data_IF_326392130983
#
_entry.id   IF_326392130983
#
_cell.length_a   1.000
_cell.length_b   1.000
_cell.length_c   1.000
_cell.angle_alpha   90.00
_cell.angle_beta   90.00
_cell.angle_gamma   90.00
#
_symmetry.space_group_name_H-M   'P 1'
#
loop_
_entity.id
_entity.type
_entity.pdbx_description
1 polymer ?
#
# COMPACT_ATOMS: atom_id res chain seq x y z
N UNK A 1 -4.84 -19.79 25.77
CA UNK A 1 -3.93 -20.09 24.78
C UNK A 1 -4.38 -18.97 23.85
N UNK A 2 -3.04 -18.23 23.36
CA UNK A 2 -3.65 -17.05 22.13
C UNK A 2 -3.87 -17.81 20.81
N UNK A 3 -5.23 -17.13 20.21
CA UNK A 3 -5.32 -18.14 18.86
C UNK A 3 -4.59 -16.54 18.16
N UNK A 4 -3.71 -16.74 17.29
CA UNK A 4 -3.32 -16.01 16.22
C UNK A 4 -3.77 -15.84 14.61
N UNK A 5 -5.00 -17.40 14.58
CA UNK A 5 -5.61 -17.09 13.33
C UNK A 5 -6.80 -15.69 12.72
N UNK A 6 -7.37 -15.08 14.13
CA UNK A 6 -8.12 -13.90 13.35
C UNK A 6 -7.38 -13.15 13.42
N UNK A 7 -6.30 -12.99 13.92
CA UNK A 7 -5.62 -11.75 13.62
C UNK A 7 -4.53 -11.82 12.42
N UNK A 8 -4.28 -12.89 11.93
CA UNK A 8 -3.65 -13.17 10.19
C UNK A 8 -5.33 -12.97 9.18
N UNK A 9 -6.32 -13.14 9.43
CA UNK A 9 -7.58 -13.12 8.24
C UNK A 9 -7.49 -11.04 8.47
N UNK A 10 -8.08 -11.21 9.52
CA UNK A 10 -7.76 -9.45 9.51
C UNK A 10 -6.56 -8.51 8.83
N UNK A 11 -5.27 -8.80 9.41
CA UNK A 11 -3.81 -8.85 8.40
C UNK A 11 -4.65 -8.69 6.67
N UNK A 12 -4.71 -10.21 6.64
CA UNK A 12 -5.29 -10.18 4.89
C UNK A 12 -6.64 -9.55 4.67
N UNK A 13 -7.54 -8.73 5.25
CA UNK A 13 -8.64 -8.35 4.63
C UNK A 13 -8.06 -7.02 5.00
N UNK A 14 -7.47 -6.14 5.45
CA UNK A 14 -6.80 -4.76 5.44
C UNK A 14 -6.02 -4.48 4.44
N UNK A 15 -5.13 -5.75 3.95
CA UNK A 15 -4.44 -5.51 2.68
C UNK A 15 -5.88 -5.74 1.47
N UNK A 16 -6.05 -7.03 1.21
CA UNK A 16 -6.85 -6.33 0.12
C UNK A 16 -7.75 -5.31 0.52
N UNK A 17 -8.11 -4.81 0.95
CA UNK A 17 -9.21 -3.61 1.31
C UNK A 17 -8.28 -2.47 0.73
N UNK A 18 -7.20 -2.20 1.10
CA UNK A 18 -6.27 -1.02 0.52
C UNK A 18 -5.82 -1.51 -1.06
N UNK A 19 -5.59 -2.57 -1.04
CA UNK A 19 -5.30 -2.88 -2.84
C UNK A 19 -6.33 -2.57 -3.62
N UNK A 20 -7.55 -3.05 -2.82
CA UNK A 20 -8.85 -2.81 -3.97
C UNK A 20 -8.89 -1.22 -3.73
N UNK A 21 -8.87 -0.11 -2.86
CA UNK A 21 -9.04 0.80 -2.87
C UNK A 21 -8.19 1.96 -3.90
N UNK A 22 -7.02 1.26 -3.91
CA UNK A 22 -5.53 1.39 -4.58
C UNK A 22 -6.14 1.58 -6.31
N UNK A 23 -6.76 0.65 -6.30
CA UNK A 23 -6.85 0.18 -7.79
C UNK A 23 -8.42 0.77 -8.02
N UNK A 24 -9.61 0.92 -7.32
CA UNK A 24 -10.46 1.44 -7.51
C UNK A 24 -10.77 2.74 -7.98
N UNK A 25 -10.13 3.67 -6.58
CA UNK A 25 -10.02 5.25 -7.04
C UNK A 25 -9.83 5.95 -8.23
N UNK A 26 -8.54 5.31 -8.85
CA UNK A 26 -7.77 5.99 -9.43
C UNK A 26 -8.89 5.12 -10.82
N UNK A 27 -9.95 4.58 -11.04
CA UNK A 27 -10.27 4.16 -12.35
C UNK A 27 -11.52 5.19 -11.95
N UNK A 28 -12.48 5.45 -10.95
CA UNK A 28 -13.29 6.24 -10.72
C UNK A 28 -12.75 7.30 -11.01
N UNK A 29 -11.52 8.16 -10.86
CA UNK A 29 -11.14 9.09 -11.88
C UNK A 29 -11.11 9.26 -12.36
N UNK A 30 -11.02 8.62 -13.64
CA UNK A 30 -10.62 8.30 -15.10
C UNK A 30 -12.20 8.35 -15.37
N UNK A 31 -13.18 7.56 -15.13
CA UNK A 31 -14.23 7.46 -15.27
C UNK A 31 -14.88 8.78 -15.43
N UNK A 32 -15.05 9.48 -14.30
CA UNK A 32 -15.16 10.90 -14.33
C UNK A 32 -15.01 11.56 -14.94
N UNK A 33 -13.60 11.42 -15.28
CA UNK A 33 -12.41 13.03 -16.11
C UNK A 33 -11.48 12.41 -17.26
N UNK A 34 -12.28 10.98 -18.03
CA UNK A 34 -11.53 10.92 -19.06
C UNK A 34 -11.37 12.02 -19.92
N UNK A 35 -12.06 12.78 -20.58
CA UNK A 35 -11.80 13.72 -21.55
C UNK A 35 -11.13 14.93 -20.82
N UNK A 36 -10.39 14.77 -19.56
CA UNK A 36 -9.50 16.07 -18.61
C UNK A 36 -8.17 16.43 -19.28
N UNK A 37 -7.82 17.70 -19.88
CA UNK A 37 -7.10 17.92 -20.40
C UNK A 37 -6.00 18.83 -19.40
N UNK A 38 -6.03 18.41 -18.35
CA UNK A 38 -4.80 19.04 -17.71
C UNK A 38 -4.87 20.53 -17.55
N UNK A 39 -4.31 20.91 -16.33
CA UNK A 39 -4.42 22.46 -15.93
C UNK A 39 -3.07 23.19 -15.89
N UNK A 40 -1.83 22.18 -15.61
CA UNK A 40 -0.63 22.77 -15.52
C UNK A 40 0.58 21.36 -15.74
N UNK A 41 1.14 21.16 -17.15
CA UNK A 41 1.38 20.41 -17.87
C UNK A 41 3.02 20.03 -17.33
N UNK A 42 3.92 21.29 -17.08
CA UNK A 42 5.16 21.49 -16.58
C UNK A 42 5.01 20.70 -15.08
N UNK A 43 4.12 20.21 -14.77
CA UNK A 43 4.26 19.52 -13.38
C UNK A 43 4.56 17.66 -13.43
N UNK A 44 4.42 17.47 -14.63
CA UNK A 44 4.33 16.08 -15.48
C UNK A 44 5.56 15.01 -14.85
N UNK A 45 6.88 15.78 -15.02
CA UNK A 45 8.22 15.36 -15.27
C UNK A 45 8.33 15.38 -12.80
N UNK A 46 7.96 16.51 -13.10
CA UNK A 46 8.16 16.59 -11.03
C UNK A 46 7.54 15.25 -10.57
N UNK A 47 6.15 15.63 -10.80
CA UNK A 47 5.22 14.57 -10.14
C UNK A 47 5.44 13.21 -10.07
N UNK A 48 5.64 13.03 -11.42
CA UNK A 48 6.21 11.62 -11.92
C UNK A 48 7.46 11.09 -10.71
N UNK A 49 8.40 11.94 -10.64
CA UNK A 49 9.56 11.66 -10.36
C UNK A 49 9.72 11.51 -8.60
N UNK A 50 8.47 12.19 -8.09
CA UNK A 50 8.15 12.49 -6.80
C UNK A 50 7.40 11.24 -6.47
N UNK A 51 6.60 10.64 -7.28
CA UNK A 51 5.76 9.26 -7.26
C UNK A 51 6.71 7.91 -6.81
N UNK A 52 7.72 8.19 -7.99
CA UNK A 52 9.13 7.53 -8.00
C UNK A 52 9.56 7.11 -6.78
N UNK A 53 10.20 8.51 -6.12
CA UNK A 53 11.26 8.83 -4.92
C UNK A 53 9.81 8.54 -3.44
N UNK A 54 8.41 7.73 -3.72
CA UNK A 54 7.73 7.67 -2.90
C UNK A 54 7.90 6.24 -2.27
N UNK A 55 9.00 5.35 -3.50
CA UNK A 55 8.47 4.00 -3.22
C UNK A 55 10.09 3.68 -2.44
N UNK A 56 10.79 4.47 -2.38
CA UNK A 56 11.78 4.47 -0.61
C UNK A 56 11.57 4.24 0.21
N UNK A 57 10.48 5.02 0.78
CA UNK A 57 9.54 4.94 2.04
C UNK A 57 8.88 3.93 2.07
N UNK A 58 8.26 3.17 1.07
CA UNK A 58 7.80 1.70 1.09
C UNK A 58 8.88 0.74 1.37
N UNK A 59 9.86 0.63 0.64
CA UNK A 59 10.98 -0.65 1.04
C UNK A 59 11.47 0.11 2.51
N UNK A 60 11.96 0.72 2.97
CA UNK A 60 11.87 1.25 4.28
C UNK A 60 11.04 0.71 5.24
N UNK A 61 9.89 0.94 5.19
CA UNK A 61 8.93 0.70 5.94
C UNK A 61 8.80 -1.26 5.95
N UNK A 62 8.77 -1.61 4.91
CA UNK A 62 9.15 -3.10 4.58
C UNK A 62 10.02 -3.85 5.60
N UNK A 63 11.03 -2.96 5.82
CA UNK A 63 11.80 -3.69 6.58
C UNK A 63 11.70 -3.51 8.21
N UNK A 64 10.69 -2.30 8.29
CA UNK A 64 9.67 -2.21 10.00
C UNK A 64 9.09 -3.42 10.21
N UNK A 65 8.20 -3.66 9.46
CA UNK A 65 7.05 -4.89 8.85
C UNK A 65 7.53 -5.75 8.59
N UNK A 66 8.49 -6.25 8.24
CA UNK A 66 9.16 -7.48 8.61
C UNK A 66 9.71 -8.12 9.59
N UNK A 67 10.60 -7.18 9.95
CA UNK A 67 11.05 -6.85 11.88
C UNK A 67 9.56 -7.42 12.64
N UNK A 68 8.73 -6.87 12.99
CA UNK A 68 7.61 -6.54 13.58
C UNK A 68 6.56 -8.47 13.74
N UNK A 69 6.80 -8.80 11.67
CA UNK A 69 6.33 -10.33 11.49
C UNK A 69 6.96 -11.30 11.81
N UNK A 70 8.08 -10.75 12.02
CA UNK A 70 9.35 -12.06 13.00
C UNK A 70 8.89 -12.14 14.14
N UNK A 71 8.89 -10.83 15.12
CA UNK A 71 8.56 -11.19 16.64
C UNK A 71 7.44 -11.80 16.88
N UNK A 72 6.30 -10.77 15.96
CA UNK A 72 4.73 -11.48 16.54
C UNK A 72 5.01 -13.18 16.37
N UNK A 73 5.55 -13.96 15.71
CA UNK A 73 5.60 -15.08 15.54
C UNK A 73 6.22 -15.51 16.31
N UNK A 74 7.26 -15.22 16.51
CA UNK A 74 8.38 -15.87 17.60
C UNK A 74 7.65 -16.00 19.07
N UNK A 75 6.91 -15.13 19.40
CA UNK A 75 6.28 -15.08 20.39
C UNK A 75 4.65 -16.04 21.25
N UNK A 76 4.70 -16.71 19.89
CA UNK A 76 3.31 -17.65 20.15
C UNK A 76 2.43 -17.29 21.11
N UNK A 77 2.61 -18.14 22.33
CA UNK A 77 1.05 -17.80 23.20
C UNK A 77 2.31 -17.21 24.41
N UNK A 78 3.12 -16.86 24.56
CA UNK A 78 3.81 -16.30 25.68
C UNK A 78 3.44 -14.98 26.00
N UNK A 79 4.09 -14.32 26.87
CA UNK A 79 3.26 -13.02 27.30
C UNK A 79 4.08 -12.16 26.44
N UNK A 80 3.26 -11.63 26.00
CA UNK A 80 3.47 -10.24 25.35
C UNK A 80 2.75 -10.41 23.55
N UNK A 81 2.17 -11.61 23.52
CA UNK A 81 2.04 -11.71 22.08
C UNK A 81 0.84 -10.94 21.48
N UNK A 82 -0.28 -10.08 22.42
CA UNK A 82 -1.29 -9.46 21.74
C UNK A 82 -0.33 -8.04 21.26
N UNK A 83 0.72 -7.72 22.16
CA UNK A 83 0.85 -6.44 21.58
C UNK A 83 1.98 -6.39 20.89
N UNK A 84 2.44 -7.34 20.39
CA UNK A 84 3.40 -8.05 19.19
C UNK A 84 2.20 -7.56 17.63
N UNK A 85 1.45 -8.34 17.88
CA UNK A 85 0.29 -8.62 16.67
C UNK A 85 -0.58 -7.03 16.89
N UNK A 86 -0.48 -6.33 17.64
CA UNK A 86 -0.79 -4.72 17.65
C UNK A 86 0.36 -4.32 16.91
N UNK A 87 1.83 -3.93 17.17
CA UNK A 87 2.81 -3.19 16.40
C UNK A 87 2.66 -4.12 15.39
N UNK A 88 2.49 -5.31 14.90
CA UNK A 88 2.66 -6.04 13.36
C UNK A 88 1.14 -5.00 12.08
N UNK A 89 0.24 -5.23 13.23
CA UNK A 89 -1.07 -4.41 12.31
C UNK A 89 -0.66 -3.15 12.05
N UNK A 90 -0.31 -2.31 13.38
CA UNK A 90 0.89 -0.96 12.81
C UNK A 90 1.17 -0.99 11.76
N UNK A 91 2.40 -1.62 11.79
CA UNK A 91 3.48 -1.55 10.73
C UNK A 91 2.91 -1.99 9.22
N UNK A 92 1.94 -2.47 9.28
CA UNK A 92 1.76 -3.12 8.06
C UNK A 92 0.41 -2.09 7.45
N UNK A 93 -0.39 -1.39 8.44
CA UNK A 93 -1.30 -0.59 7.82
C UNK A 93 -0.09 1.06 7.35
N UNK A 94 0.27 1.08 8.32
CA UNK A 94 1.76 2.33 7.89
C UNK A 94 2.81 1.71 6.33
N UNK A 95 2.60 0.71 5.94
CA UNK A 95 3.09 0.13 4.89
C UNK A 95 2.47 0.08 3.74
N UNK A 96 1.24 -0.24 3.91
CA UNK A 96 0.03 -0.13 2.78
C UNK A 96 -0.21 1.24 2.32
N UNK A 97 0.16 2.35 3.38
CA UNK A 97 -0.11 3.78 3.23
C UNK A 97 1.04 4.44 2.52
N UNK A 98 2.19 3.58 3.03
CA UNK A 98 3.44 4.58 1.92
C UNK A 98 3.15 3.51 0.46
N UNK A 99 2.48 2.53 0.67
CA UNK A 99 3.05 1.29 -0.84
C UNK A 99 1.47 2.44 -1.70
N UNK A 100 0.65 3.27 -1.55
CA UNK A 100 -0.01 3.86 -1.97
C UNK A 100 0.26 4.92 -3.07
N UNK A 101 1.38 5.76 -2.23
CA UNK A 101 1.32 6.92 -2.25
C UNK A 101 2.46 6.80 -3.98
N UNK A 102 2.61 5.93 -4.58
CA UNK A 102 2.96 6.21 -6.15
C UNK A 102 1.48 6.55 -7.11
N UNK A 103 0.46 6.28 -6.38
CA UNK A 103 -1.06 5.40 -7.33
C UNK A 103 -1.04 7.03 -6.70
N UNK A 104 -1.04 7.47 -5.71
CA UNK A 104 -1.85 9.14 -5.20
C UNK A 104 -1.65 10.13 -5.48
N UNK A 105 -0.49 9.93 -6.12
CA UNK A 105 0.32 10.76 -6.68
C UNK A 105 0.20 11.19 -8.30
N UNK A 106 0.11 9.72 -8.50
CA UNK A 106 -0.37 9.69 -9.97
C UNK A 106 -1.87 9.74 -10.51
N UNK A 107 -2.68 10.34 -9.35
CA UNK A 107 -3.82 10.87 -9.81
C UNK A 107 -4.19 12.59 -9.72
N UNK A 108 -3.11 12.67 -8.57
CA UNK A 108 -2.33 14.74 -9.11
C UNK A 108 -1.98 14.78 -9.81
N UNK A 109 -0.75 13.87 -10.67
CA UNK A 109 -0.63 13.88 -11.56
C UNK A 109 -1.04 13.49 -12.96
N UNK A 110 -2.27 12.98 -12.86
CA UNK A 110 -3.19 13.51 -13.82
C UNK A 110 -3.99 14.24 -13.72
N UNK A 111 -4.53 14.76 -12.82
CA UNK A 111 -5.04 15.86 -12.92
C UNK A 111 -4.24 17.05 -13.30
N UNK A 112 -3.02 17.61 -12.95
CA UNK A 112 -2.22 18.23 -13.38
C UNK A 112 -2.29 18.34 -15.11
N UNK A 113 -1.95 17.03 -15.88
CA UNK A 113 -1.69 16.80 -17.14
C UNK A 113 -2.25 16.26 -18.01
N UNK A 114 -3.34 16.09 -17.41
CA UNK A 114 -4.19 14.71 -18.39
C UNK A 114 -3.75 13.38 -18.82
N UNK A 115 -2.47 13.31 -18.53
CA UNK A 115 -1.79 11.60 -19.10
C UNK A 115 -2.29 10.50 -18.45
N UNK A 116 -3.36 9.82 -18.62
CA UNK A 116 -3.36 8.47 -18.20
C UNK A 116 -2.17 7.26 -18.25
N UNK A 117 -1.72 7.54 -19.23
CA UNK A 117 -0.10 6.38 -18.96
C UNK A 117 0.19 6.41 -17.64
N UNK A 118 1.02 7.60 -17.07
CA UNK A 118 1.90 7.45 -15.93
C UNK A 118 1.04 7.11 -14.91
N UNK A 119 -0.54 7.70 -14.68
CA UNK A 119 -0.99 7.14 -13.70
C UNK A 119 -1.32 5.47 -13.68
N UNK A 120 -1.61 5.31 -14.89
CA UNK A 120 -1.76 3.65 -14.60
C UNK A 120 -0.52 2.83 -14.39
N UNK A 121 0.39 3.10 -14.43
CA UNK A 121 1.64 3.00 -14.35
C UNK A 121 1.91 2.79 -12.89
N UNK A 122 1.55 3.90 -12.08
CA UNK A 122 2.05 4.34 -11.22
C UNK A 122 1.32 3.61 -9.86
N UNK A 123 -0.54 3.20 -10.48
CA UNK A 123 -1.09 2.26 -9.88
C UNK A 123 -0.59 0.99 -9.54
N UNK A 124 -0.18 0.38 -11.06
CA UNK A 124 0.56 -1.06 -10.88
C UNK A 124 1.58 -0.98 -10.37
N UNK A 125 2.48 0.10 -10.10
CA UNK A 125 3.93 0.26 -9.03
C UNK A 125 3.63 -0.02 -7.76
N UNK A 126 2.34 1.17 -7.39
CA UNK A 126 1.21 1.01 -6.20
C UNK A 126 0.82 -0.58 -5.52
N UNK A 127 0.43 -0.99 -6.41
CA UNK A 127 -0.41 -2.56 -6.04
C UNK A 127 0.82 -3.74 -6.42
N UNK A 128 1.84 -3.46 -6.92
CA UNK A 128 3.05 -4.28 -6.84
C UNK A 128 4.18 -4.39 -5.47
N UNK A 129 3.84 -3.08 -5.15
CA UNK A 129 4.57 -2.42 -3.43
C UNK A 129 3.69 -2.85 -2.68
N UNK A 130 2.15 -3.10 -2.54
CA UNK A 130 1.56 -3.40 -1.55
C UNK A 130 1.37 -5.41 -1.30
N UNK A 131 1.95 -5.51 -2.46
CA UNK A 131 2.15 -7.22 -2.47
C UNK A 131 3.48 -7.45 -1.33
N UNK A 132 4.65 -6.53 -1.18
CA UNK A 132 5.41 -6.73 -0.02
C UNK A 132 4.79 -7.08 1.41
N UNK A 133 3.59 -6.67 1.36
CA UNK A 133 2.97 -6.37 2.87
C UNK A 133 1.85 -7.43 2.99
N UNK A 134 1.54 -8.52 1.81
CA UNK A 134 0.75 -9.19 2.05
C UNK A 134 1.00 -10.56 3.06
N UNK A 135 0.13 -10.80 3.43
CA UNK A 135 0.44 -12.19 4.95
C UNK A 135 0.38 -13.06 3.79
N UNK A 136 1.13 -14.21 4.22
CA UNK A 136 1.50 -15.34 3.48
C UNK A 136 0.10 -16.55 3.97
N UNK A 137 -0.31 -17.11 2.52
CA UNK A 137 -1.35 -17.23 2.46
C UNK A 137 -1.53 -18.93 3.15
N UNK A 138 -0.46 -19.83 3.34
CA UNK A 138 -0.17 -21.13 4.34
C UNK A 138 -0.79 -20.81 5.78
N UNK A 139 -0.60 -19.51 5.98
CA UNK A 139 -0.87 -18.82 7.61
C UNK A 139 -2.40 -18.48 8.03
N UNK A 140 -3.06 -18.79 6.87
CA UNK A 140 -4.41 -17.97 7.12
C UNK A 140 -5.37 -19.59 7.10
N UNK A 141 -4.73 -20.97 6.87
CA UNK A 141 -5.92 -21.83 6.71
C UNK A 141 -5.92 -22.45 7.67
#
# INVERSE_FOLDING_TARGET
MFDAKPQWRTLRTVWRMQSASALLIPLVIIWLMGDWNGVYESAAIPLFTLAMASLFLTLWRFRRYKRALIQAEGLGNEEGAQAAWSVLHREQMLGLLAAELPGFIGVFHFFCTGELVPLLLLVVVSLGAMLLYRPPAAWVQ
#
